data_IF_452527485172
#
_entry.id   IF_452527485172
#
_cell.length_a   1.000
_cell.length_b   1.000
_cell.length_c   1.000
_cell.angle_alpha   90.00
_cell.angle_beta   90.00
_cell.angle_gamma   90.00
#
_symmetry.space_group_name_H-M   'P 1'
#
loop_
_entity.id
_entity.type
_entity.pdbx_description
1 polymer ?
#
# COMPACT_ATOMS: atom_id res chain seq x y z
N UNK A 1 2.42 -21.91 15.77
CA UNK A 1 3.96 -21.12 16.14
C UNK A 1 3.07 -20.35 15.38
N UNK A 2 3.63 -18.95 15.99
CA UNK A 2 2.86 -17.58 15.10
C UNK A 2 3.86 -17.22 13.92
N UNK A 3 2.61 -16.47 13.20
CA UNK A 3 3.48 -16.50 11.09
C UNK A 3 3.99 -14.53 11.61
N UNK A 4 5.29 -14.90 11.08
CA UNK A 4 6.11 -13.76 10.89
C UNK A 4 5.65 -12.73 9.94
N UNK A 5 4.72 -11.41 10.64
CA UNK A 5 4.70 -10.42 9.55
C UNK A 5 5.24 -8.79 9.96
N UNK A 6 4.80 -7.95 9.02
CA UNK A 6 5.96 -6.74 9.41
C UNK A 6 4.16 -5.74 9.40
N UNK A 7 4.09 -4.69 10.17
CA UNK A 7 3.18 -4.27 10.40
C UNK A 7 3.96 -2.75 9.97
N UNK A 8 3.83 -1.84 8.91
CA UNK A 8 4.42 -0.85 7.93
C UNK A 8 3.15 0.59 8.76
N UNK A 9 4.09 1.12 9.45
CA UNK A 9 3.36 2.35 9.30
C UNK A 9 4.23 3.95 8.58
N UNK A 10 3.09 4.38 8.29
CA UNK A 10 3.89 5.91 7.33
C UNK A 10 2.94 6.92 7.63
N UNK A 11 3.88 8.17 7.33
CA UNK A 11 3.45 9.20 7.00
C UNK A 11 3.78 10.31 6.34
N UNK A 12 2.97 11.06 5.54
CA UNK A 12 3.21 11.84 4.37
C UNK A 12 3.93 13.50 4.66
N UNK A 13 4.77 13.74 4.73
CA UNK A 13 5.24 15.63 4.55
C UNK A 13 4.44 16.20 3.62
N UNK A 14 3.26 16.77 3.76
CA UNK A 14 2.38 17.21 2.21
C UNK A 14 3.39 18.76 1.93
N UNK A 15 4.26 19.04 2.44
CA UNK A 15 4.92 20.46 2.28
C UNK A 15 5.65 19.85 1.24
N UNK A 16 6.47 18.89 1.50
CA UNK A 16 7.51 18.05 0.55
C UNK A 16 7.19 18.34 -0.62
N UNK A 17 5.72 17.31 -1.21
CA UNK A 17 4.98 17.66 -2.24
C UNK A 17 5.30 18.77 -3.18
N UNK A 18 5.21 18.63 -4.22
CA UNK A 18 5.18 19.64 -5.08
C UNK A 18 3.91 20.10 -5.38
N UNK A 19 2.85 19.11 -5.43
CA UNK A 19 2.10 19.25 -5.37
C UNK A 19 0.46 18.53 -5.50
N UNK A 20 -0.36 18.56 -5.13
CA UNK A 20 -1.54 17.72 -4.82
C UNK A 20 -1.60 16.48 -5.63
N UNK A 21 -1.03 16.64 -7.36
CA UNK A 21 -0.92 15.32 -7.74
C UNK A 21 0.00 14.33 -7.71
N UNK A 22 1.29 14.88 -7.44
CA UNK A 22 2.57 14.01 -7.01
C UNK A 22 2.02 12.88 -5.53
N UNK A 23 1.67 14.01 -5.05
CA UNK A 23 0.75 12.78 -3.46
C UNK A 23 -0.24 12.01 -3.82
N UNK A 24 -0.83 12.67 -4.68
CA UNK A 24 -2.14 11.27 -5.12
C UNK A 24 -1.18 10.14 -5.88
N UNK A 25 -0.14 10.41 -6.59
CA UNK A 25 0.85 9.61 -7.61
C UNK A 25 1.44 8.20 -6.94
N UNK A 26 2.06 8.88 -5.22
CA UNK A 26 2.03 8.44 -4.20
C UNK A 26 1.15 7.21 -3.96
N UNK A 27 -0.28 7.55 -3.09
CA UNK A 27 -1.14 6.90 -2.99
C UNK A 27 -1.59 5.66 -4.24
N UNK A 28 -1.60 6.29 -5.17
CA UNK A 28 -1.70 5.40 -6.67
C UNK A 28 -0.88 4.35 -6.50
N UNK A 29 0.54 4.33 -6.65
CA UNK A 29 1.41 3.57 -6.87
C UNK A 29 1.67 2.44 -5.21
N UNK A 30 0.61 2.85 -4.54
CA UNK A 30 0.79 1.84 -3.04
C UNK A 30 -0.60 1.50 -3.31
N UNK A 31 -1.54 1.82 -3.21
CA UNK A 31 -2.89 0.95 -3.27
C UNK A 31 -3.28 0.70 -4.68
N UNK A 32 -3.03 1.55 -5.95
CA UNK A 32 -3.82 1.52 -7.27
C UNK A 32 -4.81 2.63 -7.26
N UNK A 33 -5.56 2.21 -8.31
CA UNK A 33 -6.69 3.59 -8.85
C UNK A 33 -7.35 2.68 -9.73
N UNK A 34 -8.65 3.25 -9.92
CA UNK A 34 -9.61 3.47 -11.10
C UNK A 34 -9.67 4.14 -11.68
N UNK A 35 -9.29 4.21 -13.19
CA UNK A 35 -8.77 5.16 -14.20
C UNK A 35 -10.13 5.40 -14.83
N UNK A 36 -10.81 6.05 -14.80
CA UNK A 36 -12.50 6.57 -15.95
C UNK A 36 -12.23 7.60 -17.01
N UNK A 37 -11.86 6.90 -18.23
CA UNK A 37 -11.72 7.56 -19.40
C UNK A 37 -12.88 7.84 -20.29
N UNK A 38 -13.72 9.45 -20.15
CA UNK A 38 -14.58 9.41 -21.06
C UNK A 38 -14.57 9.92 -22.26
N UNK A 39 -14.72 9.73 -23.55
CA UNK A 39 -14.72 9.73 -24.89
C UNK A 39 -16.03 9.82 -25.30
N UNK A 40 -16.87 10.72 -26.16
CA UNK A 40 -18.18 11.40 -26.56
C UNK A 40 -18.82 10.44 -25.84
N UNK A 41 -19.66 9.91 -25.57
CA UNK A 41 -20.64 9.02 -24.84
C UNK A 41 -20.17 7.81 -24.01
N UNK A 42 -19.14 7.64 -24.35
CA UNK A 42 -18.88 6.24 -23.78
C UNK A 42 -17.75 6.55 -22.43
N UNK A 43 -17.91 5.35 -21.57
CA UNK A 43 -17.24 5.52 -20.14
C UNK A 43 -16.51 4.63 -20.45
N UNK A 44 -14.89 4.66 -20.04
CA UNK A 44 -14.08 3.06 -20.24
C UNK A 44 -13.25 3.10 -18.71
N UNK A 45 -13.50 1.99 -18.29
CA UNK A 45 -12.38 2.11 -16.89
C UNK A 45 -11.69 0.79 -17.06
N UNK A 46 -10.15 1.65 -16.41
CA UNK A 46 -9.25 0.38 -16.08
C UNK A 46 -8.49 0.80 -14.66
N UNK A 47 -8.57 -0.51 -14.52
CA UNK A 47 -7.76 -0.78 -13.04
C UNK A 47 -6.64 -0.82 -13.41
N UNK A 48 -6.02 -0.05 -12.56
CA UNK A 48 -4.48 -0.03 -12.50
C UNK A 48 -3.60 -0.72 -10.81
N UNK A 49 -3.23 -1.49 -10.78
CA UNK A 49 -3.00 -2.00 -9.83
C UNK A 49 -1.23 -1.43 -8.89
N UNK A 50 -1.87 -0.99 -7.74
CA UNK A 50 -0.98 -0.28 -6.95
C UNK A 50 0.19 -1.82 -6.86
N UNK A 51 1.34 -1.27 -5.92
CA UNK A 51 1.90 -2.77 -4.94
C UNK A 51 1.28 -3.61 -4.56
N UNK A 52 0.59 -2.53 -3.17
CA UNK A 52 0.02 -3.66 -2.49
C UNK A 52 -1.32 -4.45 -3.05
N UNK A 53 -1.83 -4.46 -4.39
CA UNK A 53 -2.43 -5.47 -5.33
C UNK A 53 -1.55 -6.78 -5.63
N UNK A 54 -0.30 -6.68 -5.43
CA UNK A 54 0.47 -7.88 -5.79
C UNK A 54 0.92 -8.53 -4.64
N UNK A 55 0.36 -7.86 -3.31
CA UNK A 55 1.49 -8.38 -2.33
C UNK A 55 0.30 -8.68 -1.14
N UNK A 56 -0.23 -9.81 -0.56
CA UNK A 56 -1.01 -10.36 0.64
C UNK A 56 -0.77 -9.26 1.91
N UNK A 57 -2.16 -8.42 2.12
CA UNK A 57 -1.92 -7.89 3.09
C UNK A 57 -3.03 -6.59 3.45
N UNK A 58 -3.07 -6.98 4.93
CA UNK A 58 -4.29 -6.13 6.16
C UNK A 58 -3.62 -4.94 6.05
N UNK A 59 -4.78 -4.24 5.68
CA UNK A 59 -4.89 -2.83 5.80
C UNK A 59 -5.56 -2.40 6.53
N UNK A 60 -4.61 -1.65 7.92
CA UNK A 60 -5.06 -1.64 9.35
C UNK A 60 -5.92 -0.16 8.87
N UNK A 61 -5.32 0.88 8.40
CA UNK A 61 -5.55 2.22 8.11
C UNK A 61 -5.62 2.77 6.97
N UNK A 62 -5.68 3.60 6.73
CA UNK A 62 -4.94 4.48 5.67
C UNK A 62 -3.57 4.93 5.52
N UNK A 63 -3.05 5.24 6.44
CA UNK A 63 -1.47 5.26 6.57
C UNK A 63 -0.47 4.27 7.04
N UNK A 64 -1.56 2.92 7.54
CA UNK A 64 -0.72 1.64 8.18
C UNK A 64 -1.14 0.02 7.56
N UNK A 65 -0.37 -0.84 7.13
CA UNK A 65 -0.93 -2.20 6.60
C UNK A 65 0.42 -3.38 7.41
N UNK A 66 -0.12 -4.38 7.56
CA UNK A 66 0.31 -5.48 7.46
C UNK A 66 0.74 -6.55 6.35
N UNK A 67 2.00 -7.06 6.06
CA UNK A 67 2.61 -7.55 5.14
C UNK A 67 3.10 -8.87 5.11
N UNK A 68 2.99 -9.88 4.80
CA UNK A 68 4.13 -11.14 5.36
C UNK A 68 5.22 -10.89 5.26
N UNK A 69 6.28 -11.12 5.92
CA UNK A 69 7.78 -10.61 6.64
C UNK A 69 8.74 -11.05 5.03
N UNK A 70 8.27 -12.04 4.29
CA UNK A 70 8.85 -12.29 3.01
C UNK A 70 8.86 -11.26 1.77
N UNK A 71 7.57 -10.48 1.76
CA UNK A 71 7.67 -9.11 0.77
C UNK A 71 8.20 -7.76 1.42
N UNK A 72 8.42 -7.81 2.33
CA UNK A 72 9.25 -6.58 3.14
C UNK A 72 10.28 -5.71 2.40
N UNK A 73 11.36 -6.77 1.43
CA UNK A 73 12.24 -5.82 0.82
C UNK A 73 11.45 -4.84 -0.01
N UNK A 74 10.46 -5.70 -1.36
CA UNK A 74 9.73 -5.09 -2.34
C UNK A 74 9.16 -3.17 -1.71
N UNK A 75 8.35 -3.49 -0.40
CA UNK A 75 7.93 -2.74 -0.03
C UNK A 75 8.84 -1.73 0.90
N UNK A 76 9.77 -1.87 1.02
CA UNK A 76 10.93 -1.35 1.60
C UNK A 76 11.60 0.21 0.30
N UNK A 77 11.92 -1.13 -0.83
CA UNK A 77 12.65 -0.36 -1.83
C UNK A 77 11.76 0.40 -2.48
N UNK A 78 10.34 0.41 -2.49
CA UNK A 78 9.25 1.24 -2.76
C UNK A 78 9.22 2.49 -2.12
N UNK A 79 9.37 1.99 -0.30
CA UNK A 79 9.36 3.43 0.54
C UNK A 79 10.41 4.47 0.50
N UNK A 80 11.77 4.11 0.14
CA UNK A 80 12.96 4.68 -0.21
C UNK A 80 12.80 5.43 -1.46
N UNK A 81 12.22 4.94 -2.36
CA UNK A 81 11.66 5.88 -3.58
C UNK A 81 11.07 7.59 -3.19
N UNK A 82 10.13 7.48 -1.80
CA UNK A 82 9.82 8.66 -1.36
C UNK A 82 9.96 8.92 -0.08
N UNK A 83 11.47 8.57 0.43
CA UNK A 83 12.25 8.90 1.51
C UNK A 83 12.48 10.61 1.72
N UNK A 84 12.34 11.24 1.21
CA UNK A 84 12.60 12.84 1.31
C UNK A 84 11.05 13.36 1.72
N UNK A 85 9.69 12.91 1.52
CA UNK A 85 8.44 13.05 1.67
C UNK A 85 7.66 12.23 2.12
N UNK A 86 7.91 10.87 2.18
CA UNK A 86 7.56 9.84 3.60
C UNK A 86 8.36 9.25 4.89
N UNK A 87 7.75 9.11 5.85
CA UNK A 87 8.47 9.08 6.52
C UNK A 87 7.61 7.52 7.27
N UNK A 88 8.45 6.80 7.28
CA UNK A 88 7.92 5.51 7.68
C UNK A 88 8.65 4.58 8.48
N UNK A 89 7.79 4.01 9.53
CA UNK A 89 8.71 2.65 10.52
C UNK A 89 7.79 1.37 10.27
N UNK A 90 8.78 0.40 10.90
CA UNK A 90 8.03 -1.16 10.90
C UNK A 90 8.18 -1.64 11.92
N UNK A 91 7.11 -2.66 11.90
CA UNK A 91 7.34 -3.52 13.52
C UNK A 91 7.23 -4.88 13.27
N UNK A 92 7.87 -5.77 13.55
CA UNK A 92 7.79 -7.42 13.82
C UNK A 92 6.64 -7.63 14.31
N UNK A 93 5.66 -8.40 13.53
CA UNK A 93 4.61 -8.46 14.48
C UNK A 93 3.69 -10.28 14.49
N UNK A 94 3.56 -10.52 14.93
CA UNK A 94 3.35 -11.88 15.03
C UNK A 94 1.74 -12.60 15.13
N UNK A 95 1.22 -12.96 14.44
CA UNK A 95 0.20 -13.71 13.79
C UNK A 95 -0.43 -15.12 14.47
N UNK A 96 -1.49 -15.26 14.81
CA UNK A 96 -2.33 -16.21 14.96
C UNK A 96 -2.18 -17.20 13.55
N UNK A 97 -2.62 -16.66 12.72
CA UNK A 97 -3.13 -17.27 11.38
C UNK A 97 -2.10 -16.31 10.12
N UNK A 98 -1.93 -16.81 8.92
CA UNK A 98 -1.40 -16.61 8.14
C UNK A 98 -2.09 -14.79 6.98
N UNK A 99 -1.49 -14.53 6.63
CA UNK A 99 -2.82 -13.25 6.20
C UNK A 99 -3.66 -13.55 5.00
N UNK A 100 -3.13 -14.29 4.25
CA UNK A 100 -3.95 -15.12 2.98
C UNK A 100 -5.11 -15.68 4.20
N UNK A 101 -5.01 -16.27 4.84
CA UNK A 101 -6.28 -16.52 5.16
C UNK A 101 -7.08 -16.06 6.45
N UNK A 102 -6.65 -14.72 6.61
CA UNK A 102 -7.24 -13.80 7.59
C UNK A 102 -7.93 -12.91 6.45
N UNK A 103 -7.27 -12.81 5.18
CA UNK A 103 -7.97 -12.12 3.91
C UNK A 103 -9.34 -12.78 3.60
N UNK A 104 -9.03 -14.18 3.47
CA UNK A 104 -10.07 -14.97 2.82
C UNK A 104 -11.29 -15.46 3.50
N UNK A 105 -10.90 -15.35 5.32
CA UNK A 105 -12.54 -14.93 5.98
C UNK A 105 -12.99 -13.54 6.24
N UNK A 106 -12.55 -12.65 5.64
CA UNK A 106 -13.22 -11.01 4.89
C UNK A 106 -13.21 -10.15 6.25
N UNK A 107 -11.46 -10.20 6.67
CA UNK A 107 -11.25 -9.48 7.98
C UNK A 107 -10.16 -8.25 6.85
#
# INVERSE_FOLDING_TARGET
MGKKAILICFSVNSEKFENKYERNKFFRHLYGWKQIIRKEEKVYSYERNGLLDKIPHLKVDQSSFIIPEAHIRKVIEFLKEWEDKVIWKTFKVLLDEDIEDLIKEGI
#
